data_IF_839099932191
#
_entry.id   IF_839099932191
#
_cell.length_a   1.000
_cell.length_b   1.000
_cell.length_c   1.000
_cell.angle_alpha   90.00
_cell.angle_beta   90.00
_cell.angle_gamma   90.00
#
_symmetry.space_group_name_H-M   'P 1'
#
loop_
_entity.id
_entity.type
_entity.pdbx_description
1 polymer ?
#
# COMPACT_ATOMS: atom_id res chain seq x y z
N UNK A 1 -16.63 74.05 44.16
CA UNK A 1 -17.39 73.29 43.02
C UNK A 1 -16.47 72.45 42.33
N UNK A 2 -15.95 70.97 43.07
CA UNK A 2 -16.19 70.31 44.24
C UNK A 2 -15.38 69.14 43.96
N UNK A 3 -14.33 69.29 44.58
CA UNK A 3 -14.19 68.33 45.80
C UNK A 3 -14.97 66.73 45.95
N UNK A 4 -14.49 65.67 46.45
CA UNK A 4 -13.19 65.18 46.90
C UNK A 4 -13.00 63.52 46.99
N UNK A 5 -11.85 63.22 47.58
CA UNK A 5 -11.32 62.05 48.57
C UNK A 5 -12.07 60.73 47.98
N UNK A 6 -10.64 59.72 47.44
CA UNK A 6 -10.44 58.69 47.69
C UNK A 6 -11.00 57.60 49.23
N UNK A 7 -10.13 56.68 49.87
CA UNK A 7 -10.53 55.35 49.06
C UNK A 7 -11.25 54.29 50.01
N UNK A 8 -10.76 52.52 50.06
CA UNK A 8 -10.41 51.77 51.38
C UNK A 8 -11.41 50.82 51.24
N UNK A 9 -11.63 49.45 51.55
CA UNK A 9 -10.55 48.33 51.94
C UNK A 9 -11.23 47.04 51.87
N UNK A 10 -10.02 45.63 52.12
CA UNK A 10 -10.44 44.75 52.98
C UNK A 10 -9.81 43.65 52.27
N UNK A 11 -9.19 42.88 52.74
CA UNK A 11 -8.88 41.72 53.47
C UNK A 11 -9.87 41.26 53.22
N UNK A 12 -9.62 39.09 53.78
CA UNK A 12 -8.45 38.74 53.78
C UNK A 12 -8.66 37.09 53.63
N UNK A 13 -7.67 36.33 54.25
CA UNK A 13 -7.92 35.25 54.59
C UNK A 13 -8.24 33.59 53.48
N UNK A 14 -7.24 32.97 52.75
CA UNK A 14 -6.26 31.84 53.20
C UNK A 14 -6.83 31.05 53.73
N UNK A 15 -6.12 29.97 53.63
CA UNK A 15 -6.34 28.13 54.08
C UNK A 15 -6.89 27.37 53.04
N UNK A 16 -6.17 26.37 52.55
CA UNK A 16 -6.10 24.66 52.71
C UNK A 16 -6.53 24.35 53.59
N UNK A 17 -7.24 22.94 52.96
CA UNK A 17 -6.35 21.92 53.60
C UNK A 17 -7.19 20.68 52.56
N UNK A 18 -6.42 19.80 52.04
CA UNK A 18 -7.17 18.16 51.80
C UNK A 18 -7.01 17.49 53.40
N UNK A 19 -7.82 16.32 53.05
CA UNK A 19 -6.92 15.56 53.22
C UNK A 19 -7.69 13.73 52.47
N UNK A 20 -6.60 13.10 52.08
CA UNK A 20 -6.79 11.64 52.09
C UNK A 20 -7.57 10.70 51.89
N UNK A 21 -7.82 9.62 51.29
CA UNK A 21 -7.49 8.23 51.03
C UNK A 21 -9.05 7.41 51.66
N UNK A 22 -9.38 7.01 50.91
CA UNK A 22 -10.08 5.63 51.15
C UNK A 22 -9.73 4.11 50.75
N UNK A 23 -9.33 3.45 50.49
CA UNK A 23 -9.43 2.17 49.36
C UNK A 23 -10.82 1.66 49.69
N UNK A 24 -10.98 0.52 48.85
CA UNK A 24 -12.06 -0.52 49.00
C UNK A 24 -11.10 -1.63 47.74
N UNK A 25 -10.94 -3.02 48.16
CA UNK A 25 -10.57 -4.19 47.42
C UNK A 25 -12.06 -4.33 47.12
N UNK A 26 -11.86 -4.94 45.92
CA UNK A 26 -12.98 -6.31 46.29
C UNK A 26 -12.32 -7.32 44.25
N UNK A 27 -11.58 -8.73 44.75
CA UNK A 27 -12.13 -9.65 43.72
C UNK A 27 -11.55 -11.05 44.93
N UNK A 28 -11.58 -11.99 44.37
CA UNK A 28 -12.55 -12.71 43.03
C UNK A 28 -13.42 -13.89 43.58
N UNK A 29 -14.43 -14.93 42.89
CA UNK A 29 -15.11 -16.26 43.31
C UNK A 29 -15.35 -16.99 41.85
N UNK A 30 -14.65 -17.66 42.10
CA UNK A 30 -14.53 -18.81 40.89
C UNK A 30 -16.14 -19.72 40.95
N UNK A 31 -16.49 -20.56 39.49
CA UNK A 31 -17.46 -21.53 39.97
C UNK A 31 -18.03 -21.97 38.34
N UNK A 32 -17.60 -22.72 37.71
CA UNK A 32 -17.71 -24.07 37.78
C UNK A 32 -18.79 -24.66 36.42
N UNK A 33 -19.07 -25.19 35.63
CA UNK A 33 -19.87 -26.11 34.67
C UNK A 33 -21.35 -26.32 34.53
N UNK A 34 -21.54 -26.84 33.06
CA UNK A 34 -22.46 -27.82 32.95
C UNK A 34 -23.08 -27.53 32.19
N UNK A 35 -22.78 -28.34 31.19
CA UNK A 35 -23.09 -29.95 30.72
C UNK A 35 -24.59 -30.51 29.59
N UNK A 36 -24.29 -30.73 28.66
CA UNK A 36 -24.98 -31.17 27.45
C UNK A 36 -26.28 -31.79 28.11
N UNK A 37 -27.57 -31.71 27.15
CA UNK A 37 -28.17 -32.83 26.72
C UNK A 37 -29.06 -32.43 25.85
N UNK A 38 -29.16 -33.19 24.70
CA UNK A 38 -30.63 -32.92 24.08
C UNK A 38 -31.38 -34.55 24.37
N UNK A 39 -32.38 -34.34 24.26
CA UNK A 39 -33.52 -35.99 23.38
C UNK A 39 -34.30 -35.11 22.62
N UNK A 40 -34.41 -36.37 21.67
CA UNK A 40 -35.61 -37.06 21.06
C UNK A 40 -36.86 -37.16 21.63
N UNK A 41 -38.05 -36.95 21.26
CA UNK A 41 -38.42 -38.01 19.87
C UNK A 41 -40.02 -38.28 19.69
N UNK A 42 -40.44 -38.75 18.72
CA UNK A 42 -41.62 -39.69 18.55
C UNK A 42 -42.25 -39.53 17.41
N UNK A 43 -42.91 -40.31 16.76
CA UNK A 43 -43.59 -40.67 15.40
C UNK A 43 -45.07 -41.12 15.67
N UNK A 44 -45.70 -41.10 14.98
CA UNK A 44 -47.16 -42.57 14.81
C UNK A 44 -47.40 -42.77 13.62
N UNK A 45 -47.49 -43.97 13.54
CA UNK A 45 -48.32 -44.90 12.62
C UNK A 45 -49.88 -44.16 11.99
N UNK A 46 -50.64 -44.67 10.71
CA UNK A 46 -51.47 -45.75 10.73
C UNK A 46 -51.52 -46.34 9.05
N UNK A 47 -51.51 -47.71 9.18
CA UNK A 47 -51.54 -48.50 8.12
C UNK A 47 -53.46 -48.64 8.06
N UNK A 48 -53.63 -49.36 6.59
CA UNK A 48 -54.09 -50.18 6.16
C UNK A 48 -54.83 -50.19 4.49
N UNK A 49 -54.97 -51.13 3.21
CA UNK A 49 -54.82 -52.29 3.35
C UNK A 49 -55.03 -52.57 1.88
N UNK A 50 -54.69 -53.80 1.40
CA UNK A 50 -55.14 -54.76 0.35
C UNK A 50 -54.67 -54.88 -1.54
N UNK A 51 -54.11 -55.95 -0.94
CA UNK A 51 -54.21 -56.83 -2.42
C UNK A 51 -53.20 -57.17 -3.31
N UNK A 52 -52.56 -58.45 -3.77
CA UNK A 52 -51.35 -59.00 -4.82
C UNK A 52 -52.46 -59.08 -5.89
N UNK A 53 -51.16 -58.83 -6.87
CA UNK A 53 -51.03 -60.28 -8.11
C UNK A 53 -50.35 -59.55 -9.53
N UNK A 54 -49.36 -59.29 -9.81
CA UNK A 54 -48.61 -59.29 -11.58
C UNK A 54 -49.23 -59.18 -12.85
N UNK A 55 -48.38 -58.24 -13.08
CA UNK A 55 -47.49 -58.29 -14.75
C UNK A 55 -47.01 -56.98 -15.00
N UNK A 56 -45.90 -57.32 -15.47
CA UNK A 56 -45.87 -56.53 -17.02
C UNK A 56 -44.84 -55.16 -16.46
N UNK A 57 -44.00 -55.14 -16.58
CA UNK A 57 -42.60 -53.97 -16.79
C UNK A 57 -42.78 -52.96 -17.58
N UNK A 58 -42.38 -51.60 -17.63
CA UNK A 58 -41.30 -50.75 -18.06
C UNK A 58 -40.66 -50.03 -17.34
N UNK A 59 -39.13 -49.96 -17.31
CA UNK A 59 -38.35 -49.24 -17.16
C UNK A 59 -38.27 -47.75 -15.98
N UNK A 60 -38.01 -48.31 -15.04
CA UNK A 60 -37.56 -47.42 -14.11
C UNK A 60 -35.66 -47.01 -14.30
N UNK A 61 -35.82 -46.11 -15.13
CA UNK A 61 -34.69 -44.86 -15.41
C UNK A 61 -33.68 -44.09 -13.95
N UNK A 62 -33.67 -45.50 -13.36
CA UNK A 62 -32.38 -44.45 -11.99
C UNK A 62 -31.29 -44.47 -12.50
N UNK A 63 -30.68 -43.81 -12.31
CA UNK A 63 -29.27 -42.89 -12.90
C UNK A 63 -28.45 -43.97 -12.33
N UNK A 64 -27.57 -44.57 -13.19
CA UNK A 64 -26.71 -45.89 -12.49
C UNK A 64 -25.37 -44.82 -11.46
N UNK A 65 -25.14 -45.33 -10.44
CA UNK A 65 -24.03 -45.12 -9.35
C UNK A 65 -23.00 -44.08 -10.17
N UNK A 66 -22.52 -43.32 -10.20
CA UNK A 66 -21.44 -42.88 -10.83
C UNK A 66 -20.01 -43.48 -10.09
N UNK A 67 -19.47 -44.14 -11.17
CA UNK A 67 -18.24 -45.03 -10.64
C UNK A 67 -17.73 -43.92 -10.10
N UNK A 68 -16.67 -44.39 -9.15
CA UNK A 68 -15.66 -43.78 -8.50
C UNK A 68 -14.71 -43.07 -9.48
N UNK A 69 -14.18 -41.74 -9.44
CA UNK A 69 -13.11 -40.76 -10.04
C UNK A 69 -12.05 -41.54 -10.03
N UNK A 70 -11.75 -42.68 -10.82
CA UNK A 70 -10.60 -43.77 -11.12
C UNK A 70 -9.22 -42.03 -11.37
N UNK A 71 -8.77 -42.12 -10.29
CA UNK A 71 -7.49 -41.17 -10.48
C UNK A 71 -6.88 -41.47 -12.04
N UNK A 72 -6.50 -40.99 -12.94
CA UNK A 72 -5.46 -41.47 -14.35
C UNK A 72 -4.27 -41.05 -14.19
N UNK A 73 -3.49 -41.23 -12.46
CA UNK A 73 -2.26 -40.92 -12.19
C UNK A 73 -1.95 -42.54 -11.71
N UNK A 74 -1.09 -43.04 -13.01
CA UNK A 74 -0.58 -44.31 -12.44
C UNK A 74 0.54 -44.78 -11.91
N UNK A 75 0.71 -43.11 -11.11
CA UNK A 75 1.61 -43.30 -10.01
C UNK A 75 0.76 -43.17 -8.43
N UNK A 76 -0.53 -43.69 -8.88
CA UNK A 76 -1.55 -43.55 -7.41
C UNK A 76 -0.88 -44.65 -6.57
N UNK A 77 -0.34 -45.02 -5.25
CA UNK A 77 0.17 -45.50 -4.44
C UNK A 77 1.80 -46.19 -4.54
N UNK A 78 2.64 -45.32 -5.87
CA UNK A 78 3.94 -45.84 -6.04
C UNK A 78 4.56 -44.98 -5.48
N UNK A 79 5.36 -45.45 -5.03
CA UNK A 79 6.73 -44.65 -4.33
C UNK A 79 7.39 -44.50 -5.03
N UNK A 80 7.58 -43.25 -5.90
CA UNK A 80 9.24 -43.09 -6.58
C UNK A 80 10.32 -42.59 -6.09
N UNK A 81 11.27 -42.52 -6.09
CA UNK A 81 12.37 -42.41 -5.20
C UNK A 81 12.73 -41.25 -6.34
N UNK A 82 12.95 -39.79 -5.82
CA UNK A 82 13.37 -38.50 -6.27
C UNK A 82 15.04 -38.39 -5.49
N UNK A 83 16.02 -37.76 -6.83
CA UNK A 83 17.41 -37.41 -6.32
C UNK A 83 16.91 -36.11 -5.69
N UNK A 84 17.49 -36.14 -4.12
CA UNK A 84 17.42 -35.02 -3.67
C UNK A 84 17.78 -33.26 -4.38
N UNK A 85 18.75 -33.89 -5.15
CA UNK A 85 19.59 -32.29 -6.16
C UNK A 85 18.64 -32.22 -7.24
N UNK A 86 18.48 -32.86 -7.51
CA UNK A 86 17.33 -32.76 -9.26
C UNK A 86 16.14 -32.13 -8.12
N UNK A 87 15.36 -32.65 -7.53
CA UNK A 87 14.29 -32.07 -6.75
C UNK A 87 14.25 -30.84 -6.28
N UNK A 88 15.83 -30.38 -5.41
CA UNK A 88 15.88 -28.88 -4.74
C UNK A 88 15.67 -28.13 -6.20
N UNK A 89 16.69 -28.77 -7.47
CA UNK A 89 17.03 -28.00 -8.49
C UNK A 89 15.30 -27.25 -9.11
N UNK A 90 14.49 -28.52 -9.08
CA UNK A 90 13.69 -28.18 -9.76
C UNK A 90 12.52 -27.09 -9.21
N UNK A 91 12.62 -27.60 -8.06
CA UNK A 91 11.66 -26.74 -7.11
C UNK A 91 11.79 -25.52 -6.90
N UNK A 92 13.32 -24.89 -7.11
CA UNK A 92 13.42 -23.86 -6.44
C UNK A 92 13.57 -23.59 -7.64
N UNK A 93 13.77 -23.87 -9.02
CA UNK A 93 13.52 -22.98 -10.41
C UNK A 93 12.61 -22.68 -10.57
N UNK A 94 11.61 -23.54 -10.52
CA UNK A 94 10.19 -23.12 -10.31
C UNK A 94 9.68 -22.43 -9.67
N UNK A 95 9.69 -22.18 -8.26
CA UNK A 95 9.10 -21.35 -7.19
C UNK A 95 10.10 -19.70 -7.80
N UNK A 96 11.21 -19.69 -8.21
CA UNK A 96 12.27 -18.56 -8.86
C UNK A 96 11.55 -18.19 -9.94
N UNK A 97 11.06 -18.57 -10.51
CA UNK A 97 10.01 -18.36 -12.18
C UNK A 97 8.75 -17.56 -11.48
N UNK A 98 8.35 -18.37 -10.64
CA UNK A 98 6.70 -17.91 -10.89
C UNK A 98 7.09 -16.63 -9.53
N UNK A 99 8.07 -16.20 -9.26
CA UNK A 99 8.41 -15.05 -8.42
C UNK A 99 9.14 -13.62 -9.37
N UNK A 100 10.10 -14.55 -10.02
CA UNK A 100 10.26 -13.34 -11.45
C UNK A 100 8.85 -12.68 -11.72
N UNK A 101 8.14 -13.62 -12.91
CA UNK A 101 7.11 -13.41 -13.71
C UNK A 101 5.55 -13.05 -12.81
N UNK A 102 5.54 -13.73 -12.49
CA UNK A 102 4.36 -13.38 -11.22
C UNK A 102 3.91 -12.51 -10.45
N UNK A 103 4.85 -12.10 -9.95
CA UNK A 103 4.90 -11.43 -8.64
C UNK A 103 5.80 -10.43 -8.61
N UNK A 104 7.08 -10.46 -8.66
CA UNK A 104 7.56 -9.04 -8.22
C UNK A 104 8.01 -8.44 -8.97
N UNK A 105 8.29 -8.51 -10.22
CA UNK A 105 8.59 -7.07 -11.23
C UNK A 105 7.41 -7.03 -12.31
N UNK A 106 7.06 -5.45 -12.49
CA UNK A 106 5.86 -4.82 -13.55
C UNK A 106 6.76 -5.15 -14.69
N UNK A 107 5.15 -5.39 -15.48
CA UNK A 107 5.42 -5.53 -16.91
C UNK A 107 5.59 -4.57 -17.32
N UNK A 108 6.50 -3.96 -18.60
CA UNK A 108 7.27 -2.71 -19.53
C UNK A 108 6.20 -2.19 -20.04
N UNK A 109 5.14 -2.61 -20.70
CA UNK A 109 4.01 -2.33 -21.43
C UNK A 109 3.24 -1.33 -20.43
N UNK A 110 2.58 -1.64 -19.25
CA UNK A 110 1.73 -1.04 -18.79
C UNK A 110 2.62 -0.58 -17.42
N UNK A 111 3.26 -1.12 -16.44
CA UNK A 111 4.12 -0.38 -15.04
C UNK A 111 3.33 -1.21 -14.35
N UNK A 112 2.76 -2.12 -14.23
CA UNK A 112 1.46 -3.03 -13.43
C UNK A 112 2.29 -4.40 -12.71
N UNK A 113 2.54 -5.01 -11.76
CA UNK A 113 2.79 -5.91 -10.95
C UNK A 113 1.03 -6.63 -11.23
N UNK A 114 1.33 -8.11 -10.90
CA UNK A 114 -0.03 -8.85 -10.96
C UNK A 114 -1.17 -8.15 -10.27
N UNK A 115 -0.51 -7.67 -9.02
CA UNK A 115 -1.22 -7.84 -8.04
C UNK A 115 -2.57 -6.03 -8.07
N UNK A 116 -1.79 -5.32 -8.52
CA UNK A 116 -2.28 -4.27 -9.39
C UNK A 116 -3.20 -4.26 -10.05
N UNK A 117 -2.56 -4.96 -10.98
CA UNK A 117 -3.79 -5.26 -12.88
C UNK A 117 -4.91 -5.31 -12.27
N UNK A 118 -4.91 -7.15 -11.26
CA UNK A 118 -6.25 -7.21 -10.49
C UNK A 118 -7.00 -6.24 -9.70
N UNK A 119 -6.43 -5.69 -8.60
CA UNK A 119 -7.10 -4.53 -8.21
C UNK A 119 -8.34 -3.50 -9.47
N UNK A 120 -7.47 -2.88 -10.49
CA UNK A 120 -7.99 -2.49 -11.25
C UNK A 120 -8.77 -2.75 -12.56
N UNK A 121 -8.33 -4.33 -12.83
CA UNK A 121 -9.68 -4.90 -13.65
C UNK A 121 -11.12 -5.07 -12.50
N UNK A 122 -10.93 -5.59 -11.25
CA UNK A 122 -11.73 -6.13 -10.26
C UNK A 122 -12.66 -4.73 -9.90
N UNK A 123 -11.66 -3.30 -9.97
CA UNK A 123 -12.40 -2.10 -9.99
C UNK A 123 -13.50 -1.84 -10.97
N UNK A 124 -13.43 -2.22 -11.96
CA UNK A 124 -13.70 -2.52 -13.46
C UNK A 124 -14.56 -2.71 -13.71
N UNK A 125 -14.73 -4.49 -13.38
CA UNK A 125 -15.81 -5.59 -12.96
C UNK A 125 -17.02 -5.06 -12.35
N UNK A 126 -16.52 -4.02 -11.13
CA UNK A 126 -17.43 -3.38 -10.08
C UNK A 126 -18.28 -2.16 -10.41
N UNK A 127 -17.32 -1.53 -11.80
CA UNK A 127 -18.15 -0.63 -12.35
C UNK A 127 -17.95 0.48 -11.16
N UNK A 128 -16.44 0.75 -10.83
CA UNK A 128 -16.34 1.65 -9.61
C UNK A 128 -15.48 2.99 -10.77
N UNK A 129 -15.99 3.61 -11.27
CA UNK A 129 -15.40 4.68 -12.33
C UNK A 129 -15.26 5.76 -11.00
N UNK A 130 -14.66 6.87 -11.81
CA UNK A 130 -14.12 8.20 -10.69
C UNK A 130 -15.56 8.77 -10.57
N UNK A 131 -16.51 8.58 -11.36
CA UNK A 131 -17.82 9.33 -11.62
C UNK A 131 -19.20 8.48 -10.23
N UNK A 132 -18.58 7.08 -9.93
CA UNK A 132 -19.47 6.67 -9.30
C UNK A 132 -19.17 6.73 -7.31
N UNK A 133 -20.05 6.68 -6.83
CA UNK A 133 -19.97 6.77 -5.43
C UNK A 133 -18.67 5.41 -5.26
N UNK A 134 -18.62 5.98 -3.98
CA UNK A 134 -17.23 5.47 -3.24
C UNK A 134 -17.86 3.72 -3.18
N UNK A 135 -17.15 3.00 -3.17
CA UNK A 135 -17.34 1.28 -1.89
C UNK A 135 -16.45 1.24 -0.98
N UNK A 136 -16.88 0.11 -0.04
CA UNK A 136 -16.60 -0.51 0.75
C UNK A 136 -14.87 -1.21 0.33
N UNK A 137 -14.09 -1.25 0.95
CA UNK A 137 -12.73 -1.58 0.60
C UNK A 137 -12.91 -2.98 0.41
N UNK A 138 -13.30 -3.55 1.47
CA UNK A 138 -13.69 -5.03 1.69
C UNK A 138 -14.45 -5.78 0.52
N UNK A 139 -15.56 -5.03 -0.24
CA UNK A 139 -15.99 -5.45 -1.59
C UNK A 139 -15.10 -5.32 -2.94
N UNK A 140 -14.23 -5.02 -2.60
CA UNK A 140 -13.26 -4.28 -4.10
C UNK A 140 -12.39 -5.88 -3.97
N UNK A 141 -11.63 -5.75 -2.30
CA UNK A 141 -10.52 -7.00 -1.67
C UNK A 141 -11.57 -8.48 -2.40
N UNK A 142 -12.61 -8.46 -1.94
CA UNK A 142 -13.34 -9.80 -2.03
C UNK A 142 -13.71 -10.15 -3.53
N UNK A 143 -13.93 -9.12 -4.40
CA UNK A 143 -13.78 -9.50 -5.52
C UNK A 143 -12.21 -9.79 -6.60
N UNK A 144 -11.73 -9.32 -6.02
CA UNK A 144 -10.46 -9.75 -6.27
C UNK A 144 -9.92 -10.88 -6.45
N UNK A 145 -9.94 -11.21 -4.57
CA UNK A 145 -9.81 -12.62 -4.50
C UNK A 145 -10.24 -13.64 -4.85
N UNK A 146 -11.81 -13.48 -5.05
CA UNK A 146 -12.86 -14.57 -5.50
C UNK A 146 -12.39 -15.04 -6.64
N UNK A 147 -12.24 -13.86 -7.91
CA UNK A 147 -11.93 -14.18 -8.88
C UNK A 147 -10.77 -14.15 -9.62
N UNK A 148 -9.67 -13.63 -9.50
CA UNK A 148 -8.26 -12.99 -10.08
C UNK A 148 -6.88 -13.49 -9.00
N UNK A 149 -7.17 -13.29 -7.53
CA UNK A 149 -5.62 -13.37 -7.06
C UNK A 149 -5.97 -14.08 -5.61
N UNK A 150 -5.80 -15.60 -5.73
CA UNK A 150 -5.38 -16.62 -4.74
C UNK A 150 -4.57 -16.63 -3.45
N UNK A 151 -4.41 -15.41 -3.11
CA UNK A 151 -3.52 -15.25 -2.12
C UNK A 151 -4.44 -14.09 -0.98
N UNK A 152 -3.73 -14.01 0.10
CA UNK A 152 -3.88 -13.07 0.97
C UNK A 152 -4.55 -12.11 0.68
N UNK A 153 -5.52 -11.68 1.60
CA UNK A 153 -6.98 -10.60 1.27
C UNK A 153 -5.90 -9.32 1.85
N UNK A 154 -4.91 -9.02 2.57
CA UNK A 154 -4.12 -8.32 3.32
C UNK A 154 -2.85 -7.45 1.91
N UNK A 155 -2.65 -8.73 1.26
CA UNK A 155 -1.60 -8.18 0.05
C UNK A 155 -2.80 -7.39 -0.66
N UNK A 156 -3.87 -7.76 -1.30
CA UNK A 156 -4.60 -6.83 -1.80
C UNK A 156 -4.88 -5.69 -1.38
N UNK A 157 -5.29 -5.29 -0.44
CA UNK A 157 -5.48 -4.77 0.46
C UNK A 157 -4.64 -3.36 0.65
N UNK A 158 -3.46 -3.91 1.15
CA UNK A 158 -2.26 -3.32 0.92
C UNK A 158 -2.14 -2.22 -0.41
N UNK A 159 -1.80 -3.27 -1.46
CA UNK A 159 -1.97 -2.88 -2.81
C UNK A 159 -3.50 -1.79 -2.96
N UNK A 160 -4.48 -1.47 -2.99
CA UNK A 160 -5.29 -0.91 -3.33
C UNK A 160 -4.94 0.13 -1.83
N UNK A 161 -4.42 0.02 -0.93
CA UNK A 161 -4.34 1.19 0.14
C UNK A 161 -3.02 2.06 -0.23
N UNK A 162 -2.13 1.53 -1.28
CA UNK A 162 -0.71 2.34 -1.70
C UNK A 162 -1.09 2.88 -2.74
N UNK A 163 -2.04 2.49 -3.67
CA UNK A 163 -2.33 3.11 -4.80
C UNK A 163 -3.15 4.49 -5.00
N UNK A 164 -4.00 4.90 -3.51
CA UNK A 164 -4.02 5.66 -3.12
C UNK A 164 -3.63 6.85 -1.90
N UNK A 165 -2.31 6.43 -1.88
CA UNK A 165 -1.11 7.21 -1.10
C UNK A 165 -0.92 8.04 -1.97
N UNK A 166 -0.60 9.42 -1.40
CA UNK A 166 -0.04 10.58 -2.29
C UNK A 166 1.25 10.58 -2.38
N UNK A 167 1.83 10.28 -1.07
CA UNK A 167 3.08 10.11 -0.81
C UNK A 167 3.56 8.86 -1.43
N UNK A 168 3.14 8.27 -1.95
CA UNK A 168 3.69 7.02 -1.85
C UNK A 168 3.12 7.04 -3.93
N UNK A 169 2.80 7.06 -4.79
CA UNK A 169 2.42 7.27 -6.01
C UNK A 169 2.61 8.61 -6.06
N UNK A 170 3.30 8.81 -7.49
CA UNK A 170 3.05 10.09 -7.95
C UNK A 170 1.83 10.69 -8.92
N UNK A 171 1.39 9.72 -9.33
CA UNK A 171 -0.40 9.72 -9.79
C UNK A 171 -1.04 8.91 -9.74
N UNK A 172 -2.27 9.01 -8.48
CA UNK A 172 -2.57 8.02 -7.77
C UNK A 172 -3.81 7.03 -8.67
N UNK A 173 -4.23 6.07 -8.95
CA UNK A 173 -4.93 4.64 -9.58
C UNK A 173 -6.11 4.78 -8.45
N UNK A 174 -6.08 4.98 -7.63
CA UNK A 174 -7.33 4.79 -6.52
C UNK A 174 -7.92 5.63 -5.92
N UNK A 175 -9.15 6.15 -6.00
CA UNK A 175 -9.36 7.58 -4.99
C UNK A 175 -9.91 6.79 -3.35
N UNK A 176 -9.22 6.90 -2.38
CA UNK A 176 -9.77 6.28 -1.25
C UNK A 176 -10.33 7.54 -0.61
N UNK A 177 -11.56 6.72 0.27
CA UNK A 177 -12.25 7.71 1.24
C UNK A 177 -12.24 6.95 2.52
N UNK A 178 -11.82 7.85 3.62
CA UNK A 178 -11.32 7.38 5.16
C UNK A 178 -9.63 7.06 5.40
N UNK A 179 -9.65 6.56 6.11
CA UNK A 179 -8.08 6.80 6.72
C UNK A 179 -7.22 5.76 5.94
N UNK A 180 -6.35 6.16 5.27
CA UNK A 180 -5.53 5.14 4.05
C UNK A 180 -4.33 5.08 4.82
N UNK A 181 -3.91 5.67 5.79
CA UNK A 181 -2.61 5.94 6.83
C UNK A 181 -1.92 7.20 6.01
N UNK A 182 -0.54 7.25 6.76
CA UNK A 182 0.07 8.47 6.94
C UNK A 182 1.70 8.63 6.24
N UNK A 183 2.03 9.60 6.51
CA UNK A 183 3.90 9.46 6.14
C UNK A 183 4.82 9.27 7.20
N UNK A 184 3.70 9.03 8.59
CA UNK A 184 4.19 9.10 9.50
C UNK A 184 4.51 7.45 9.88
N UNK A 185 4.26 6.50 9.10
CA UNK A 185 4.13 5.38 8.67
C UNK A 185 2.56 4.84 9.88
N UNK A 186 1.19 5.65 9.92
CA UNK A 186 0.03 5.32 10.86
C UNK A 186 -0.59 4.08 9.57
N UNK A 187 -0.27 2.90 10.01
CA UNK A 187 -0.92 2.10 9.29
C UNK A 187 -2.49 2.44 8.54
N UNK A 188 -3.08 1.92 7.41
CA UNK A 188 -4.22 2.18 7.15
C UNK A 188 -5.57 2.01 8.49
N UNK A 189 -6.93 2.64 8.06
CA UNK A 189 -7.85 1.59 9.07
C UNK A 189 -8.10 0.45 8.35
N UNK A 190 -8.85 -0.66 8.87
CA UNK A 190 -9.32 -1.64 8.37
C UNK A 190 -10.18 -1.65 7.03
N UNK A 191 -10.25 -2.29 6.69
CA UNK A 191 -10.86 -2.33 4.83
C UNK A 191 -12.24 -2.29 5.28
N UNK A 192 -13.00 -2.43 6.20
CA UNK A 192 -14.35 -2.29 6.52
C UNK A 192 -14.81 -0.87 6.94
N UNK A 193 -13.52 -0.14 7.22
CA UNK A 193 -13.54 1.64 7.54
C UNK A 193 -13.73 2.42 6.19
N UNK A 194 -12.85 1.99 5.00
CA UNK A 194 -12.31 2.82 4.38
C UNK A 194 -12.98 2.48 2.57
N UNK A 195 -13.67 3.05 2.00
CA UNK A 195 -13.94 3.04 0.61
C UNK A 195 -13.15 3.33 -0.26
N UNK A 196 -13.09 2.79 -1.43
CA UNK A 196 -12.24 3.25 -2.87
C UNK A 196 -13.43 3.52 -4.18
N UNK A 197 -12.62 4.13 -5.27
CA UNK A 197 -13.15 4.06 -6.15
C UNK A 197 -11.72 4.28 -7.33
N UNK A 198 -11.80 4.23 -8.58
CA UNK A 198 -11.11 4.55 -9.20
C UNK A 198 -10.58 6.09 -9.75
N UNK A 199 -9.76 6.14 -9.89
CA UNK A 199 -9.04 7.77 -10.47
C UNK A 199 -9.71 7.73 -11.81
N UNK A 200 -10.05 9.36 -12.05
CA UNK A 200 -9.87 9.37 -13.55
C UNK A 200 -8.84 8.97 -14.73
N UNK A 201 -7.41 9.05 -14.22
CA UNK A 201 -6.32 8.22 -14.75
C UNK A 201 -6.30 6.52 -14.49
N UNK A 202 -6.71 5.93 -13.22
CA UNK A 202 -7.25 5.12 -13.77
C UNK A 202 -7.86 4.32 -15.24
N UNK A 203 -8.66 5.21 -15.13
CA UNK A 203 -9.94 4.68 -16.33
C UNK A 203 -8.87 4.93 -17.33
N UNK A 204 -7.88 5.66 -17.94
CA UNK A 204 -7.37 5.83 -18.87
C UNK A 204 -5.88 4.58 -19.35
N UNK A 205 -5.91 3.95 -17.81
CA UNK A 205 -5.37 2.98 -17.87
C UNK A 205 -6.14 1.10 -18.51
N UNK A 206 -7.64 1.74 -18.37
CA UNK A 206 -8.21 0.37 -18.44
C UNK A 206 -8.91 0.68 -20.32
N UNK A 207 -9.13 1.92 -20.48
CA UNK A 207 -9.64 2.44 -21.86
C UNK A 207 -9.30 1.48 -22.76
N UNK A 208 -10.74 0.87 -23.73
CA UNK A 208 -10.71 0.33 -24.74
C UNK A 208 -10.45 -1.36 -24.67
N UNK A 209 -10.20 -1.49 -23.46
CA UNK A 209 -10.35 -3.08 -22.88
C UNK A 209 -11.52 -3.74 -23.55
N UNK A 210 -12.63 -3.47 -23.22
CA UNK A 210 -13.69 -4.16 -23.92
C UNK A 210 -13.46 -4.40 -26.06
N UNK A 211 -13.13 -3.78 -25.90
CA UNK A 211 -12.65 -4.29 -27.73
C UNK A 211 -11.83 -4.78 -27.97
N UNK A 212 -11.31 -5.92 -27.32
CA UNK A 212 -10.35 -6.82 -27.94
C UNK A 212 -8.43 -6.62 -27.83
N UNK A 213 -8.44 -5.12 -27.12
CA UNK A 213 -6.90 -4.96 -27.24
C UNK A 213 -5.99 -5.17 -26.90
N UNK A 214 -6.48 -6.42 -25.66
CA UNK A 214 -4.94 -7.41 -25.09
C UNK A 214 -5.61 -8.86 -25.43
N UNK A 215 -4.42 -9.48 -24.84
CA UNK A 215 -4.49 -10.68 -24.86
C UNK A 215 -4.98 -11.40 -23.12
N UNK A 216 -6.66 -11.84 -23.09
CA UNK A 216 -6.85 -12.69 -22.17
C UNK A 216 -6.24 -13.86 -21.79
N UNK A 217 -5.80 -14.33 -20.71
CA UNK A 217 -5.55 -15.57 -19.90
C UNK A 217 -6.48 -15.89 -18.87
N UNK A 218 -6.86 -17.34 -18.68
CA UNK A 218 -7.59 -17.71 -17.42
C UNK A 218 -7.06 -17.80 -16.29
N UNK A 219 -8.63 -17.21 -15.75
CA UNK A 219 -8.03 -17.20 -14.32
C UNK A 219 -7.33 -18.64 -13.51
N UNK A 220 -7.06 -18.36 -12.00
CA UNK A 220 -6.47 -19.48 -11.50
C UNK A 220 -7.00 -20.84 -11.22
N UNK A 221 -8.60 -20.98 -11.36
CA UNK A 221 -9.10 -21.76 -11.67
C UNK A 221 -10.03 -22.30 -12.72
N UNK A 222 -9.43 -21.37 -14.11
CA UNK A 222 -10.02 -21.49 -15.31
C UNK A 222 -11.48 -21.67 -15.20
N UNK A 223 -12.39 -20.69 -14.61
CA UNK A 223 -13.08 -20.67 -15.08
C UNK A 223 -13.88 -19.16 -15.70
N UNK A 224 -12.80 -18.05 -15.13
CA UNK A 224 -12.98 -16.72 -15.79
C UNK A 224 -11.85 -16.54 -16.27
N UNK A 225 -11.71 -14.86 -16.70
CA UNK A 225 -10.61 -14.60 -18.00
C UNK A 225 -10.00 -13.62 -17.16
N UNK A 226 -8.87 -13.00 -16.78
CA UNK A 226 -8.37 -12.05 -16.72
C UNK A 226 -7.12 -11.12 -17.73
N UNK A 227 -7.06 -10.22 -18.10
CA UNK A 227 -5.88 -9.26 -19.05
C UNK A 227 -4.65 -10.05 -18.52
N UNK A 228 -3.76 -10.20 -19.54
CA UNK A 228 -2.54 -10.82 -19.47
C UNK A 228 -1.60 -9.30 -18.96
N UNK A 229 -2.09 -7.97 -20.14
CA UNK A 229 -1.71 -6.49 -19.55
C UNK A 229 -2.47 -5.47 -19.75
N UNK A 230 -2.83 -4.20 -18.82
CA UNK A 230 -3.79 -3.48 -19.82
C UNK A 230 -3.80 -2.45 -20.44
N UNK A 231 -3.97 -2.05 -21.42
CA UNK A 231 -4.00 -1.50 -22.64
C UNK A 231 -3.58 -0.20 -22.40
N UNK A 232 -3.60 0.55 -20.94
CA UNK A 232 -2.81 1.92 -20.69
C UNK A 232 -2.04 2.58 -21.60
N UNK A 233 -3.41 3.56 -21.51
CA UNK A 233 -3.17 4.63 -22.52
C UNK A 233 -2.04 5.90 -22.01
N UNK A 234 -1.69 5.70 -21.18
CA UNK A 234 -0.30 6.68 -20.26
C UNK A 234 0.88 5.40 -19.79
N UNK A 235 2.09 6.33 -19.70
CA UNK A 235 3.15 5.69 -19.62
C UNK A 235 3.96 5.30 -18.72
N UNK A 236 2.71 4.30 -17.89
CA UNK A 236 2.89 4.20 -16.29
C UNK A 236 3.63 4.45 -15.75
N UNK A 237 4.61 3.02 -16.15
CA UNK A 237 6.12 2.54 -15.97
C UNK A 237 6.82 3.88 -15.62
N UNK A 238 7.17 4.46 -16.25
CA UNK A 238 7.73 5.62 -15.93
C UNK A 238 7.08 6.81 -15.22
N UNK A 239 6.22 6.90 -15.33
CA UNK A 239 5.27 7.94 -15.04
C UNK A 239 5.16 7.54 -12.63
N UNK A 240 4.77 6.67 -12.42
CA UNK A 240 5.05 6.27 -10.66
C UNK A 240 5.87 5.73 -10.64
N UNK A 241 6.72 4.90 -11.69
CA UNK A 241 7.58 4.28 -10.85
C UNK A 241 7.58 2.75 -10.49
N UNK A 242 8.54 1.69 -10.41
CA UNK A 242 7.98 0.55 -9.30
C UNK A 242 9.37 -0.26 -8.86
N UNK A 243 9.13 -0.52 -7.68
CA UNK A 243 10.21 -1.61 -6.95
C UNK A 243 9.74 -2.68 -6.79
N UNK A 244 10.70 -3.37 -6.86
CA UNK A 244 10.59 -5.41 -6.72
C UNK A 244 11.57 -5.76 -6.35
N UNK A 245 11.68 -6.46 -5.38
CA UNK A 245 12.90 -7.24 -5.48
C UNK A 245 12.59 -8.85 -5.67
N UNK A 246 12.89 -9.38 -6.79
CA UNK A 246 12.93 -10.93 -6.85
C UNK A 246 13.79 -12.09 -6.39
N UNK A 247 13.62 -13.40 -7.40
CA UNK A 247 15.08 -13.99 -7.13
C UNK A 247 15.89 -14.09 -7.88
N UNK A 248 17.51 -13.72 -7.52
CA UNK A 248 18.32 -13.01 -7.81
C UNK A 248 18.30 -11.99 -8.57
N UNK A 249 17.10 -11.15 -8.46
CA UNK A 249 17.39 -9.64 -9.03
C UNK A 249 16.19 -8.64 -8.44
N UNK A 250 16.65 -7.42 -8.85
CA UNK A 250 15.38 -6.16 -8.31
C UNK A 250 15.62 -5.45 -9.23
N UNK A 251 14.13 -4.47 -9.09
CA UNK A 251 14.32 -3.06 -9.73
C UNK A 251 13.71 -2.07 -9.06
N UNK A 252 14.11 -0.81 -9.40
CA UNK A 252 13.91 0.40 -8.62
C UNK A 252 14.29 1.62 -9.75
N UNK A 253 12.75 1.99 -10.11
CA UNK A 253 12.42 2.95 -11.00
C UNK A 253 11.80 3.89 -10.41
N UNK A 254 12.49 5.38 -10.38
CA UNK A 254 11.79 6.00 -9.98
C UNK A 254 10.84 7.14 -10.64
N UNK A 255 9.75 7.32 -9.54
CA UNK A 255 8.39 8.07 -10.83
C UNK A 255 9.05 9.69 -11.58
N UNK A 256 8.54 10.19 -12.50
CA UNK A 256 8.59 11.25 -13.29
C UNK A 256 7.46 11.63 -13.95
N UNK A 257 7.82 12.96 -14.11
CA UNK A 257 6.44 13.90 -14.97
C UNK A 257 5.84 13.45 -16.01
N UNK A 258 4.77 13.37 -15.99
CA UNK A 258 3.55 12.96 -17.04
C UNK A 258 3.68 13.74 -18.15
N UNK A 259 3.84 15.01 -17.83
CA UNK A 259 3.79 15.67 -19.17
C UNK A 259 5.40 15.92 -19.67
N UNK A 260 6.61 15.65 -19.30
CA UNK A 260 7.79 16.08 -19.61
C UNK A 260 7.63 14.09 -20.45
N UNK A 261 7.54 13.14 -19.69
CA UNK A 261 7.46 12.04 -20.54
C UNK A 261 6.87 12.21 -21.39
N UNK A 262 5.11 11.97 -22.12
CA UNK A 262 4.83 12.89 -23.09
C UNK A 262 5.00 13.62 -24.07
N UNK A 263 5.73 14.28 -23.82
CA UNK A 263 6.64 14.96 -24.67
C UNK A 263 7.98 14.12 -25.38
N UNK A 264 8.30 13.49 -24.52
CA UNK A 264 9.73 12.77 -24.71
C UNK A 264 9.49 11.34 -25.89
N UNK A 265 7.88 11.20 -25.30
CA UNK A 265 7.32 9.95 -26.22
C UNK A 265 7.24 10.93 -27.98
N UNK A 266 6.52 11.48 -27.78
CA UNK A 266 6.23 12.64 -28.84
C UNK A 266 7.51 12.31 -29.74
N UNK A 267 8.18 13.40 -29.11
CA UNK A 267 9.68 13.61 -29.77
C UNK A 267 10.15 12.13 -30.27
N UNK A 268 10.13 11.34 -29.41
CA UNK A 268 10.55 10.09 -30.22
C UNK A 268 9.97 9.43 -32.08
N UNK A 269 8.49 9.39 -31.12
CA UNK A 269 7.61 9.28 -32.85
C UNK A 269 8.25 10.27 -33.61
N UNK A 270 8.26 11.58 -33.30
CA UNK A 270 8.83 12.38 -34.75
C UNK A 270 10.21 12.24 -35.02
N UNK A 271 10.69 11.84 -34.21
CA UNK A 271 12.10 11.31 -34.42
C UNK A 271 12.75 9.92 -34.52
N UNK A 272 12.76 9.18 -34.39
CA UNK A 272 13.36 7.94 -34.14
C UNK A 272 14.75 7.62 -33.94
N UNK A 273 15.40 8.22 -34.43
CA UNK A 273 16.55 8.56 -34.09
C UNK A 273 17.35 9.65 -33.15
N UNK A 274 16.41 10.28 -32.41
CA UNK A 274 16.62 10.61 -30.75
C UNK A 274 17.57 10.20 -30.17
N UNK A 275 18.63 10.82 -29.96
CA UNK A 275 19.54 10.20 -28.72
C UNK A 275 18.97 10.32 -27.19
N UNK A 276 19.87 9.65 -26.55
CA UNK A 276 19.09 9.87 -25.05
C UNK A 276 19.37 11.06 -24.60
N UNK A 277 20.52 11.86 -25.03
CA UNK A 277 21.28 13.03 -24.38
C UNK A 277 19.81 14.37 -24.47
N UNK A 278 19.23 14.12 -25.93
CA UNK A 278 18.17 14.78 -26.19
C UNK A 278 17.01 14.76 -25.59
N UNK A 279 16.60 13.40 -25.25
CA UNK A 279 15.96 13.09 -24.35
C UNK A 279 15.76 13.77 -23.10
N UNK A 280 17.46 13.43 -22.33
CA UNK A 280 17.55 13.71 -21.47
C UNK A 280 17.12 15.32 -21.54
N UNK A 281 17.43 15.91 -22.24
CA UNK A 281 16.76 18.21 -22.06
C UNK A 281 15.36 17.81 -21.76
N UNK A 282 14.37 17.09 -22.31
CA UNK A 282 12.96 16.77 -21.96
C UNK A 282 12.31 16.19 -20.63
N UNK A 283 13.29 15.08 -20.62
CA UNK A 283 13.18 14.40 -18.80
C UNK A 283 14.49 14.79 -18.00
N UNK A 284 14.47 16.22 -17.43
CA UNK A 284 15.59 16.62 -16.97
C UNK A 284 16.19 15.44 -15.85
N UNK A 285 15.17 14.62 -15.23
CA UNK A 285 15.22 13.66 -13.90
C UNK A 285 13.67 13.12 -14.05
N UNK A 286 13.91 12.77 -12.47
CA UNK A 286 12.77 12.04 -11.98
C UNK A 286 12.17 13.01 -10.72
N UNK A 287 10.82 12.65 -10.99
CA UNK A 287 9.35 13.34 -9.90
C UNK A 287 9.15 12.75 -9.04
N UNK A 288 9.36 12.92 -8.24
CA UNK A 288 8.99 12.17 -6.21
C UNK A 288 7.49 13.29 -6.11
N UNK A 289 6.79 11.98 -5.76
CA UNK A 289 5.56 12.98 -4.81
C UNK A 289 5.71 13.26 -3.62
N UNK A 290 6.85 13.36 -2.77
CA UNK A 290 7.31 14.40 -1.75
C UNK A 290 8.02 15.19 -1.79
N UNK A 291 8.39 15.75 -3.07
CA UNK A 291 9.38 16.52 -3.47
C UNK A 291 11.19 16.60 -3.18
N UNK A 292 11.86 17.40 -2.62
CA UNK A 292 12.88 16.82 -2.26
C UNK A 292 13.99 17.80 -3.27
N UNK A 293 15.27 17.80 -2.97
CA UNK A 293 15.66 18.42 -3.94
C UNK A 293 17.34 17.44 -4.35
N UNK A 294 17.19 17.10 -5.61
CA UNK A 294 18.53 16.13 -6.06
C UNK A 294 19.51 17.11 -6.20
N UNK A 295 20.54 16.39 -6.02
CA UNK A 295 21.92 16.61 -5.44
C UNK A 295 22.61 15.91 -6.80
N UNK A 296 23.11 16.73 -7.85
CA UNK A 296 23.67 16.71 -8.93
C UNK A 296 22.71 15.66 -10.35
N UNK A 297 23.23 15.65 -11.49
CA UNK A 297 22.31 14.99 -12.61
C UNK A 297 23.25 13.51 -13.25
N UNK A 298 24.51 13.68 -13.17
CA UNK A 298 25.41 12.65 -13.61
C UNK A 298 25.07 11.02 -13.20
N UNK A 299 24.68 10.60 -12.14
CA UNK A 299 23.67 9.41 -11.88
C UNK A 299 22.65 9.42 -12.88
N UNK A 300 21.68 10.28 -12.87
CA UNK A 300 20.37 10.28 -14.03
C UNK A 300 20.85 9.82 -15.29
N UNK A 301 22.24 10.86 -15.76
CA UNK A 301 22.41 10.21 -17.28
C UNK A 301 22.90 9.09 -17.15
N UNK A 302 23.84 8.46 -16.05
CA UNK A 302 24.04 7.25 -16.01
C UNK A 302 22.94 6.25 -16.30
N UNK A 303 21.77 6.32 -15.51
CA UNK A 303 20.51 5.88 -15.43
C UNK A 303 19.64 5.51 -16.55
N UNK A 304 19.34 6.64 -17.06
CA UNK A 304 19.07 6.43 -18.94
C UNK A 304 19.66 6.23 -19.72
N UNK A 305 20.85 6.29 -19.76
CA UNK A 305 21.92 5.72 -20.90
C UNK A 305 21.85 4.03 -20.85
N UNK A 306 22.09 3.49 -19.14
CA UNK A 306 22.82 2.26 -18.74
C UNK A 306 21.58 1.23 -18.21
N UNK A 307 20.26 2.04 -17.65
CA UNK A 307 19.58 1.57 -17.06
C UNK A 307 20.14 1.05 -15.59
N UNK A 308 21.17 1.82 -14.97
CA UNK A 308 21.95 1.72 -13.44
C UNK A 308 22.65 3.25 -13.33
N UNK A 309 22.29 3.73 -12.37
CA UNK A 309 22.70 4.90 -11.88
C UNK A 309 22.23 5.07 -10.26
N UNK A 310 23.27 6.49 -9.37
CA UNK A 310 22.77 6.47 -8.15
C UNK A 310 22.61 7.97 -8.49
N UNK A 311 21.90 8.08 -7.42
CA UNK A 311 20.78 9.66 -6.82
C UNK A 311 21.16 10.15 -5.63
N UNK A 312 21.05 11.03 -5.70
CA UNK A 312 20.91 11.41 -3.56
C UNK A 312 19.85 12.33 -3.87
N UNK A 313 19.05 12.07 -3.18
CA UNK A 313 17.45 13.40 -3.07
C UNK A 313 17.83 13.63 -1.56
N UNK A 314 18.28 15.20 -1.24
CA UNK A 314 18.09 16.01 0.14
C UNK A 314 16.75 16.42 0.28
N UNK A 315 16.20 16.29 1.65
CA UNK A 315 15.18 17.25 2.34
C UNK A 315 15.13 18.91 1.36
N UNK A 316 14.12 18.83 1.78
CA UNK A 316 14.24 20.89 1.20
C UNK A 316 13.63 21.25 2.64
N UNK A 317 14.78 22.72 2.98
CA UNK A 317 14.91 22.85 4.19
C UNK A 317 14.96 24.12 4.05
N UNK A 318 14.95 25.61 4.93
CA UNK A 318 15.27 26.01 5.31
C UNK A 318 15.74 27.14 6.25
N UNK A 319 16.19 28.04 6.75
CA UNK A 319 16.51 28.73 8.17
C UNK A 319 15.46 29.83 8.69
N UNK A 320 14.99 30.31 9.44
CA UNK A 320 13.92 30.80 10.12
C UNK A 320 14.66 31.43 11.46
N UNK A 321 14.68 32.85 11.95
CA UNK A 321 14.55 32.98 13.10
C UNK A 321 13.75 33.71 13.66
N UNK A 322 13.52 33.10 14.71
CA UNK A 322 12.41 33.27 16.22
C UNK A 322 12.93 33.44 17.48
N UNK A 323 12.00 34.66 18.23
CA UNK A 323 12.95 34.98 19.57
C UNK A 323 14.47 35.48 19.40
N UNK A 324 14.64 35.81 18.78
CA UNK A 324 16.72 35.79 18.48
C UNK A 324 17.18 34.24 18.39
N UNK A 325 16.37 33.56 18.23
CA UNK A 325 17.39 31.85 17.50
C UNK A 325 17.05 31.57 16.35
N UNK A 326 17.89 30.91 15.67
CA UNK A 326 18.06 30.29 14.59
C UNK A 326 17.11 28.88 14.96
N UNK A 327 16.19 28.39 13.91
CA UNK A 327 15.50 27.45 13.62
C UNK A 327 15.45 26.86 11.98
N UNK A 328 15.95 25.58 12.33
CA UNK A 328 15.79 24.60 11.11
C UNK A 328 14.61 24.24 10.36
N UNK A 329 13.79 24.66 9.01
CA UNK A 329 12.28 23.96 8.95
C UNK A 329 12.80 23.25 7.86
N UNK A 330 12.34 22.14 8.32
CA UNK A 330 12.26 20.85 7.15
C UNK A 330 10.59 20.84 6.28
N UNK A 331 10.45 21.65 5.06
CA UNK A 331 9.46 21.29 4.84
C UNK A 331 8.42 20.36 3.47
N UNK A 332 9.82 20.10 3.25
CA UNK A 332 9.64 18.23 1.98
C UNK A 332 10.88 17.19 2.52
N UNK A 333 10.87 15.56 2.74
CA UNK A 333 11.43 14.96 2.92
C UNK A 333 11.65 14.12 1.46
N UNK A 334 12.74 13.22 1.59
CA UNK A 334 13.22 12.17 0.29
C UNK A 334 12.04 11.18 0.57
N UNK A 335 12.03 10.75 -0.75
CA UNK A 335 10.83 10.09 -1.19
C UNK A 335 10.78 8.27 -0.21
N UNK A 336 10.25 7.85 0.17
CA UNK A 336 10.31 6.98 0.33
C UNK A 336 10.57 6.75 2.02
N UNK A 337 10.82 8.30 2.86
CA UNK A 337 11.42 8.41 4.27
C UNK A 337 10.13 8.44 5.10
N UNK A 338 10.14 7.59 6.25
CA UNK A 338 9.11 7.56 7.00
C UNK A 338 9.47 8.73 8.42
N UNK A 339 8.58 9.77 8.28
CA UNK A 339 8.94 11.24 8.88
C UNK A 339 9.05 10.86 10.42
N UNK A 340 8.15 9.84 11.04
CA UNK A 340 8.47 9.41 12.57
C UNK A 340 9.83 9.52 13.07
N UNK A 341 9.95 8.00 12.16
CA UNK A 341 11.11 7.29 12.15
C UNK A 341 12.45 8.30 11.97
N UNK A 342 12.58 9.06 11.14
CA UNK A 342 13.39 10.44 10.69
C UNK A 342 13.59 11.26 12.49
N UNK A 343 12.18 11.72 13.16
CA UNK A 343 12.29 12.10 14.08
C UNK A 343 12.74 11.75 14.94
N UNK A 344 12.32 10.49 15.64
CA UNK A 344 12.80 9.22 16.16
C UNK A 344 14.32 9.05 15.95
N UNK A 345 15.16 9.04 15.04
CA UNK A 345 17.01 8.77 14.76
C UNK A 345 16.90 10.01 15.27
N UNK A 346 16.46 11.70 14.59
CA UNK A 346 17.36 12.65 15.05
C UNK A 346 17.61 12.82 16.70
N UNK A 347 15.88 12.48 17.43
CA UNK A 347 16.17 12.63 19.00
C UNK A 347 17.11 11.68 19.31
N UNK A 348 16.93 10.39 19.11
CA UNK A 348 18.09 9.84 19.43
C UNK A 348 19.63 10.19 19.30
N UNK A 349 19.82 10.56 17.95
CA UNK A 349 21.37 11.25 17.91
C UNK A 349 21.76 12.95 18.83
N UNK A 350 20.29 13.49 18.77
CA UNK A 350 20.67 14.35 20.21
C UNK A 350 20.79 14.27 21.51
N UNK A 351 19.99 12.92 22.05
CA UNK A 351 20.88 12.11 23.14
C UNK A 351 21.94 11.90 23.15
N UNK A 352 22.40 11.23 22.31
CA UNK A 352 23.92 10.43 22.37
C UNK A 352 24.94 11.60 22.18
N UNK A 353 24.47 13.11 22.56
CA UNK A 353 25.33 13.77 21.83
C UNK A 353 26.31 13.95 20.57
N UNK A 354 25.69 13.05 19.34
CA UNK A 354 26.46 13.08 18.06
C UNK A 354 25.79 14.13 17.24
N UNK A 355 24.49 14.82 17.44
CA UNK A 355 24.02 15.61 17.19
C UNK A 355 23.51 17.26 18.08
N UNK A 356 25.06 17.84 18.72
CA UNK A 356 24.60 19.02 19.55
C UNK A 356 24.63 20.28 18.56
N UNK A 357 23.86 21.21 19.57
CA UNK A 357 23.74 22.36 18.55
C UNK A 357 21.94 22.66 18.75
N UNK A 358 21.47 21.00 18.35
CA UNK A 358 19.79 21.27 18.88
C UNK A 358 19.39 21.34 19.99
N UNK A 359 18.52 22.16 20.14
CA UNK A 359 17.77 22.37 21.39
C UNK A 359 16.42 21.45 21.70
N UNK A 360 15.53 21.70 20.30
CA UNK A 360 14.23 21.08 20.69
C UNK A 360 14.08 20.78 19.06
N UNK A 361 13.34 19.26 19.16
CA UNK A 361 12.54 18.95 17.66
C UNK A 361 11.19 18.94 17.73
N UNK A 362 10.42 19.45 16.95
CA UNK A 362 8.90 19.21 17.08
C UNK A 362 8.13 19.51 15.31
N UNK A 363 7.51 18.50 15.31
CA UNK A 363 6.31 18.12 14.69
C UNK A 363 5.29 19.06 14.38
N UNK A 364 5.10 20.47 13.47
CA UNK A 364 4.10 21.27 13.87
C UNK A 364 3.53 21.13 11.67
N UNK A 365 3.50 20.40 11.24
CA UNK A 365 2.81 19.51 10.20
C UNK A 365 1.27 19.42 10.39
N UNK A 366 0.62 20.08 9.40
CA UNK A 366 -0.90 20.49 9.39
C UNK A 366 -1.26 20.11 7.85
N UNK A 367 -2.74 20.62 7.74
CA UNK A 367 -3.59 20.07 6.67
C UNK A 367 -2.65 20.78 4.93
N UNK A 368 -1.90 22.16 5.49
CA UNK A 368 -1.60 23.17 4.63
C UNK A 368 -0.25 22.42 4.24
N UNK A 369 0.83 21.48 5.03
CA UNK A 369 1.82 21.15 4.75
C UNK A 369 2.50 20.45 5.62
N UNK A 370 4.39 19.65 5.16
CA UNK A 370 4.80 19.48 6.75
C UNK A 370 5.50 20.65 7.25
N UNK A 371 5.83 20.72 8.04
CA UNK A 371 6.32 21.49 8.88
C UNK A 371 7.40 21.04 10.06
N UNK A 372 8.60 20.54 10.01
CA UNK A 372 9.19 19.64 11.00
C UNK A 372 10.36 21.11 11.33
N UNK A 373 10.44 21.34 12.79
CA UNK A 373 11.06 22.42 13.47
C UNK A 373 11.95 21.62 14.14
N UNK A 374 13.70 22.29 14.27
CA UNK A 374 14.46 21.43 14.63
C UNK A 374 15.25 23.19 15.15
N UNK A 375 14.66 23.42 16.38
CA UNK A 375 15.57 24.60 17.35
C UNK A 375 16.55 24.51 17.39
N UNK A 376 17.37 25.63 17.33
CA UNK A 376 19.25 25.73 17.39
C UNK A 376 19.38 26.44 18.99
N UNK A 377 20.12 25.88 19.65
CA UNK A 377 20.93 26.33 20.64
C UNK A 377 21.74 27.58 20.61
N UNK A 378 21.55 29.06 21.24
CA UNK A 378 21.82 30.27 20.75
C UNK A 378 22.99 30.50 20.14
N UNK A 379 24.07 29.61 20.53
CA UNK A 379 25.63 29.66 20.01
C UNK A 379 25.57 28.51 18.79
N UNK A 380 25.04 27.77 18.55
CA UNK A 380 24.68 26.92 17.31
C UNK A 380 25.07 27.71 16.17
N UNK A 381 25.92 27.07 15.08
CA UNK A 381 25.97 27.44 13.64
C UNK A 381 24.70 26.87 13.28
N UNK A 382 23.42 27.47 12.21
CA UNK A 382 23.01 26.99 11.57
C UNK A 382 23.53 25.72 10.54
N UNK A 383 24.26 26.37 9.63
CA UNK A 383 24.57 25.68 8.29
C UNK A 383 25.58 24.51 8.78
N UNK A 384 26.23 24.10 9.32
CA UNK A 384 27.19 23.11 10.66
C UNK A 384 26.04 22.10 10.86
N UNK A 385 25.45 22.83 11.71
CA UNK A 385 24.03 21.38 12.35
C UNK A 385 23.01 21.05 10.98
N UNK A 386 22.84 21.65 10.30
CA UNK A 386 22.33 21.25 9.25
C UNK A 386 23.06 20.38 8.52
N UNK A 387 24.08 20.47 7.82
CA UNK A 387 25.28 19.54 7.62
C UNK A 387 25.21 18.54 7.96
N UNK A 388 25.40 18.63 8.78
CA UNK A 388 25.39 17.28 9.96
C UNK A 388 24.06 16.65 10.10
N UNK A 389 22.67 17.30 9.41
CA UNK A 389 21.78 16.55 9.86
C UNK A 389 22.01 15.89 8.48
N UNK A 390 22.16 16.14 7.53
CA UNK A 390 22.40 15.46 5.62
C UNK A 390 23.28 13.96 6.12
N UNK A 391 24.03 14.23 6.78
CA UNK A 391 25.09 12.97 6.90
C UNK A 391 24.67 12.13 7.79
N UNK A 392 23.83 12.41 8.37
CA UNK A 392 23.37 11.52 10.05
C UNK A 392 22.25 10.93 9.99
N UNK A 393 21.55 11.74 9.45
CA UNK A 393 19.54 11.22 9.01
C UNK A 393 19.16 11.06 7.84
#
# INVERSE_FOLDING_TARGET
>A
MDDDISPSTNEDGNKQDAPANKQSENQPEEGEESSEETPTEQTSDLTQEQEDQQSEDPANNDPEPKQPYQSDNPDAGRIIPRVIEDEMRQSYLEYAMSVIVGRALPDVRDGLKPVHRRVLFGMQDLSLTHDKPYKKSARIVGEVLGKYHPHGDMAVYDTLVRMAQDFSLRYLLVNGQGNFGSIDGDNPAAMRYTEARMTRIAEEMLKDLEKETVDFQENFDNTLKEPTVLPSAIPNLLVNGSSGIAVGMATNIPPHNMAEVCKAVGALIDNPDITVEQLNAIVPGPDFPTGGIIMGTDGIKQAYRRGRGHLTVRAKTHIEEHKGRQRIIVAEIPYQVNKSLLLEQMAFLVKEKRLPGISDIRDESDREGMRVVIELKGDANSDVVLNRLFKMT
#
